data_IF_417057390733
#
_entry.id   IF_417057390733
#
_cell.length_a   1.000
_cell.length_b   1.000
_cell.length_c   1.000
_cell.angle_alpha   90.00
_cell.angle_beta   90.00
_cell.angle_gamma   90.00
#
_symmetry.space_group_name_H-M   'P 1'
#
loop_
_entity.id
_entity.type
_entity.pdbx_description
1 polymer ?
#
# COMPACT_ATOMS: atom_id res chain seq x y z
N UNK A 1 19.63 -37.51 4.64
CA UNK A 1 19.90 -36.28 4.46
C UNK A 1 19.98 -35.19 5.91
N UNK A 2 19.59 -35.79 6.39
CA UNK A 2 18.78 -34.84 8.40
C UNK A 2 19.95 -34.94 8.88
N UNK A 3 20.25 -36.33 9.27
CA UNK A 3 21.57 -35.22 10.20
C UNK A 3 22.83 -34.67 10.26
N UNK A 4 23.92 -35.48 8.86
CA UNK A 4 24.58 -34.28 8.27
C UNK A 4 24.61 -32.51 8.47
N UNK A 5 23.23 -32.31 7.93
CA UNK A 5 23.00 -30.71 8.00
C UNK A 5 22.55 -30.12 8.81
N UNK A 6 22.51 -31.07 10.57
CA UNK A 6 21.98 -30.59 11.69
C UNK A 6 23.28 -30.33 12.58
N UNK A 7 24.41 -31.53 11.89
CA UNK A 7 26.20 -31.58 12.90
C UNK A 7 26.70 -30.16 12.01
N UNK A 8 26.67 -29.98 10.85
CA UNK A 8 27.20 -28.84 10.12
C UNK A 8 26.37 -27.64 10.65
N UNK A 9 24.95 -27.06 11.26
CA UNK A 9 24.61 -26.63 11.86
C UNK A 9 24.61 -25.83 13.29
N UNK A 10 25.77 -26.82 13.57
CA UNK A 10 25.93 -26.77 15.14
C UNK A 10 27.49 -26.66 15.42
N UNK A 11 28.10 -25.72 14.04
CA UNK A 11 29.33 -25.50 13.96
C UNK A 11 29.27 -24.07 14.75
N UNK A 12 30.24 -23.82 15.26
CA UNK A 12 30.27 -22.44 15.85
C UNK A 12 30.61 -21.30 15.19
N UNK A 13 31.76 -21.76 14.01
CA UNK A 13 31.46 -20.59 12.65
C UNK A 13 30.69 -20.38 11.47
N UNK A 14 29.44 -21.70 12.14
CA UNK A 14 28.10 -21.28 11.45
C UNK A 14 26.80 -20.55 11.83
N UNK A 15 26.65 -20.40 13.67
CA UNK A 15 25.76 -19.83 14.43
C UNK A 15 25.56 -18.66 14.45
N UNK A 16 26.90 -17.73 13.83
CA UNK A 16 26.27 -16.23 14.21
C UNK A 16 25.73 -16.20 12.41
N UNK A 17 25.65 -16.80 11.12
CA UNK A 17 24.81 -16.41 10.31
C UNK A 17 23.73 -17.08 10.32
N UNK A 18 23.54 -18.20 10.67
CA UNK A 18 22.53 -18.99 11.47
C UNK A 18 21.63 -18.32 11.79
N UNK A 19 21.90 -17.61 12.67
CA UNK A 19 21.21 -16.63 13.59
C UNK A 19 20.63 -15.51 12.66
N UNK A 20 21.61 -14.61 12.21
CA UNK A 20 21.28 -13.47 11.32
C UNK A 20 20.04 -14.09 9.96
N UNK A 21 20.19 -14.94 9.37
CA UNK A 21 19.69 -15.05 8.90
C UNK A 21 18.03 -15.70 9.35
N UNK A 22 18.11 -16.34 9.88
CA UNK A 22 17.02 -16.66 11.32
C UNK A 22 16.26 -15.42 11.33
N UNK A 23 17.34 -14.80 11.21
CA UNK A 23 16.01 -13.00 11.80
C UNK A 23 15.96 -12.25 10.69
N UNK A 24 16.21 -12.15 9.79
CA UNK A 24 15.53 -12.26 8.10
C UNK A 24 14.16 -13.08 7.78
N UNK A 25 14.40 -14.41 8.26
CA UNK A 25 13.14 -15.20 7.94
C UNK A 25 11.96 -14.41 8.65
N UNK A 26 12.62 -14.36 9.99
CA UNK A 26 11.34 -14.02 11.09
C UNK A 26 11.12 -12.81 10.30
N UNK A 27 11.82 -11.18 9.88
CA UNK A 27 10.96 -10.63 9.54
C UNK A 27 10.42 -10.64 8.09
N UNK A 28 10.78 -11.40 7.50
CA UNK A 28 10.30 -12.00 6.23
C UNK A 28 8.98 -12.12 6.35
N UNK A 29 8.82 -12.77 7.30
CA UNK A 29 7.33 -13.23 7.53
C UNK A 29 6.19 -12.91 8.28
N UNK A 30 6.93 -11.92 9.40
CA UNK A 30 6.22 -10.75 9.74
C UNK A 30 6.07 -9.64 9.01
N UNK A 31 6.62 -9.22 7.85
CA UNK A 31 6.07 -8.57 6.61
C UNK A 31 5.25 -9.04 5.82
N UNK A 32 4.98 -10.35 5.59
CA UNK A 32 4.18 -11.36 4.96
C UNK A 32 2.53 -11.25 5.32
N UNK A 33 2.98 -11.52 6.39
CA UNK A 33 1.47 -11.56 7.77
C UNK A 33 0.86 -10.46 7.77
N UNK A 34 1.66 -9.14 7.82
CA UNK A 34 0.92 -7.70 7.48
C UNK A 34 0.40 -7.56 6.11
N UNK A 35 1.23 -7.96 5.01
CA UNK A 35 1.16 -7.50 3.47
C UNK A 35 -0.67 -8.61 3.23
N UNK A 36 -0.43 -9.44 3.62
CA UNK A 36 -1.75 -10.56 3.36
C UNK A 36 -3.08 -9.59 4.19
N UNK A 37 -2.74 -9.70 5.86
CA UNK A 37 -4.01 -9.32 6.82
C UNK A 37 -4.80 -8.01 6.05
N UNK A 38 -3.14 -7.14 5.55
CA UNK A 38 -3.92 -5.86 5.32
C UNK A 38 -4.45 -5.85 3.39
N UNK A 39 -4.12 -6.71 3.20
CA UNK A 39 -4.69 -6.71 1.76
C UNK A 39 -3.76 -6.07 0.46
N UNK A 40 -2.34 -5.85 1.41
CA UNK A 40 -2.02 -5.05 0.68
C UNK A 40 -1.40 -4.72 -1.00
N UNK A 41 -1.55 -6.42 -1.89
CA UNK A 41 -1.19 -6.12 -2.89
C UNK A 41 -2.48 -5.85 -3.52
N UNK A 42 -3.40 -5.60 -3.39
CA UNK A 42 -5.04 -5.06 -4.14
C UNK A 42 -4.66 -3.68 -3.87
N UNK A 43 -4.30 -3.23 -2.35
CA UNK A 43 -4.47 -1.34 -2.08
C UNK A 43 -3.39 -0.95 -3.19
N UNK A 44 -1.83 -1.72 -3.37
CA UNK A 44 -0.55 -0.79 -4.11
C UNK A 44 -0.76 -1.49 -5.37
N UNK A 45 -1.43 -2.17 -6.23
CA UNK A 45 -2.16 -1.91 -7.46
C UNK A 45 -2.59 -1.22 -7.80
N UNK A 46 -3.74 -0.86 -6.94
CA UNK A 46 -4.39 0.75 -7.09
C UNK A 46 -3.71 1.98 -6.85
N UNK A 47 -2.76 1.83 -5.91
CA UNK A 47 -1.70 3.05 -6.27
C UNK A 47 -0.92 3.34 -7.30
N UNK A 48 -0.27 1.74 -7.68
CA UNK A 48 0.43 2.53 -8.89
C UNK A 48 -0.43 2.37 -10.00
N UNK A 49 -1.43 1.80 -10.26
CA UNK A 49 -1.64 2.37 -11.32
C UNK A 49 -2.88 3.72 -11.50
N UNK A 50 -3.09 4.43 -9.96
CA UNK A 50 -2.88 6.01 -10.04
C UNK A 50 -2.15 6.88 -9.96
N UNK A 51 -0.53 6.17 -9.75
CA UNK A 51 1.08 6.92 -9.60
C UNK A 51 1.37 6.97 -11.14
N UNK A 52 0.93 5.77 -12.23
CA UNK A 52 1.69 5.99 -13.15
C UNK A 52 0.53 5.83 -14.39
N UNK A 53 -0.74 5.65 -14.09
CA UNK A 53 -2.09 6.05 -15.28
C UNK A 53 -2.00 5.26 -16.14
N UNK A 54 -1.55 3.74 -15.60
CA UNK A 54 -1.43 2.21 -16.19
C UNK A 54 -1.70 1.43 -15.61
N UNK A 55 -2.16 0.09 -16.08
CA UNK A 55 -1.88 -1.09 -15.29
C UNK A 55 -0.96 -1.86 -15.55
N UNK A 56 -0.78 -3.06 -14.76
CA UNK A 56 0.53 -3.90 -14.82
C UNK A 56 0.05 -4.12 -16.22
N UNK A 57 -0.61 -5.00 -17.19
CA UNK A 57 -0.74 -4.97 -18.23
C UNK A 57 -0.80 -3.74 -19.52
N UNK A 58 0.15 -2.60 -18.78
CA UNK A 58 0.07 -1.36 -19.86
C UNK A 58 -1.05 -0.98 -20.42
N UNK A 59 -2.06 -1.26 -19.88
CA UNK A 59 -3.49 -0.68 -20.14
C UNK A 59 -4.01 0.41 -19.08
N UNK A 60 -4.18 2.02 -19.95
CA UNK A 60 -4.94 2.98 -19.54
C UNK A 60 -6.22 2.98 -19.09
N UNK A 61 -6.59 2.55 -18.07
CA UNK A 61 -8.05 3.07 -17.16
C UNK A 61 -8.70 4.15 -17.68
N UNK A 62 -10.34 3.68 -17.40
CA UNK A 62 -10.78 5.42 -17.38
C UNK A 62 -10.88 5.67 -16.52
N UNK A 63 -10.74 7.47 -16.12
CA UNK A 63 -11.00 7.74 -14.52
C UNK A 63 -12.43 7.38 -13.88
N UNK A 64 -13.19 7.36 -14.36
CA UNK A 64 -14.31 7.07 -13.74
C UNK A 64 -14.22 5.57 -13.07
N UNK A 65 -13.89 4.88 -13.84
CA UNK A 65 -13.07 3.28 -13.50
C UNK A 65 -12.68 2.94 -12.20
N UNK A 66 -11.04 3.82 -11.87
CA UNK A 66 -9.99 3.93 -11.29
C UNK A 66 -10.65 4.84 -9.89
N UNK A 67 -11.22 5.64 -9.69
CA UNK A 67 -12.07 6.17 -9.20
C UNK A 67 -12.90 5.50 -8.52
N UNK A 68 -13.63 4.64 -9.24
CA UNK A 68 -14.91 3.91 -8.80
C UNK A 68 -13.83 2.59 -7.82
N UNK A 69 -13.27 2.23 -8.13
CA UNK A 69 -12.19 1.40 -7.56
C UNK A 69 -11.84 1.85 -6.23
N UNK A 70 -11.34 3.13 -5.85
CA UNK A 70 -10.91 4.08 -4.99
C UNK A 70 -11.98 4.29 -4.12
N UNK A 71 -13.16 4.86 -4.53
CA UNK A 71 -14.57 4.59 -3.56
C UNK A 71 -14.50 3.39 -2.60
N UNK A 72 -14.43 2.13 -3.71
CA UNK A 72 -14.96 0.72 -2.83
C UNK A 72 -13.35 0.69 -1.89
N UNK A 73 -12.24 0.60 -1.91
CA UNK A 73 -11.31 0.56 -1.22
C UNK A 73 -11.53 1.37 -0.15
N UNK A 74 -11.79 2.99 0.00
CA UNK A 74 -12.48 3.82 0.84
C UNK A 74 -13.61 3.26 1.66
N UNK A 75 -14.09 2.30 1.59
CA UNK A 75 -15.52 1.74 2.38
C UNK A 75 -14.94 0.57 3.02
N UNK A 76 -13.86 -0.26 2.35
CA UNK A 76 -13.57 -1.15 2.40
C UNK A 76 -12.42 -1.51 3.52
N UNK A 77 -11.65 -0.20 3.33
CA UNK A 77 -10.45 -0.42 4.30
C UNK A 77 -10.78 0.71 5.58
N UNK A 78 -10.42 -0.11 6.71
CA UNK A 78 -10.69 0.48 8.04
C UNK A 78 -9.34 1.48 8.50
N UNK A 79 -8.14 1.38 7.87
CA UNK A 79 -7.13 2.07 8.37
C UNK A 79 -6.99 3.44 8.05
N UNK A 80 -7.61 4.66 8.11
CA UNK A 80 -7.81 6.40 7.99
C UNK A 80 -6.50 6.09 7.20
N UNK A 81 -5.22 6.12 7.67
CA UNK A 81 -3.83 6.55 7.17
C UNK A 81 -3.78 5.69 5.54
N UNK A 82 -4.17 4.76 5.27
CA UNK A 82 -4.44 3.88 3.72
C UNK A 82 -5.36 4.92 3.05
N UNK A 83 -6.48 5.23 3.76
CA UNK A 83 -7.25 5.92 2.77
C UNK A 83 -6.60 7.36 2.68
N UNK A 84 -6.13 8.01 3.90
CA UNK A 84 -5.72 9.22 3.21
C UNK A 84 -4.88 9.09 2.12
N UNK A 85 -3.78 8.21 2.54
CA UNK A 85 -2.18 8.45 0.98
C UNK A 85 -2.71 7.77 0.18
N UNK A 86 -4.59 7.08 0.08
CA UNK A 86 -4.42 6.78 -1.46
C UNK A 86 -5.08 8.14 -1.77
N UNK A 87 -6.12 8.98 -1.34
CA UNK A 87 -6.49 9.96 -1.52
C UNK A 87 -5.40 11.47 -1.97
N UNK A 88 -4.17 11.18 -1.14
CA UNK A 88 -3.74 12.11 -1.43
C UNK A 88 -2.69 11.42 -3.00
N UNK A 89 -2.62 10.21 -3.58
CA UNK A 89 -1.86 9.99 -5.17
C UNK A 89 -2.75 10.53 -5.69
N UNK A 90 -4.49 10.59 -5.07
CA UNK A 90 -5.57 10.95 -5.89
C UNK A 90 -5.27 12.27 -6.46
N UNK A 91 -4.84 13.17 -5.70
CA UNK A 91 -4.90 14.69 -5.66
C UNK A 91 -3.32 15.14 -6.38
N UNK A 92 -2.62 13.96 -6.16
CA UNK A 92 -0.84 14.68 -6.63
C UNK A 92 -0.69 14.12 -8.34
N UNK A 93 -1.38 12.68 -8.11
CA UNK A 93 -1.62 12.31 -9.79
C UNK A 93 -1.73 13.05 -11.12
N UNK A 94 -1.07 12.79 -11.98
CA UNK A 94 -1.61 13.48 -13.28
C UNK A 94 -2.55 13.17 -14.30
N UNK A 95 -3.24 12.79 -13.59
CA UNK A 95 -4.61 12.75 -14.03
C UNK A 95 -5.80 13.52 -13.12
N UNK A 96 -5.73 14.65 -13.00
CA UNK A 96 -6.06 15.20 -11.44
C UNK A 96 -7.65 15.52 -12.19
N UNK A 97 -8.57 15.03 -10.88
CA UNK A 97 -9.95 15.15 -11.04
C UNK A 97 -10.20 16.71 -11.62
N UNK A 98 -11.39 15.77 -12.40
CA UNK A 98 -11.44 16.59 -14.03
C UNK A 98 -12.50 17.92 -13.11
N UNK A 99 -13.52 17.81 -11.75
CA UNK A 99 -14.36 18.92 -10.81
C UNK A 99 -13.95 18.99 -9.66
N UNK A 100 -14.11 19.77 -9.04
CA UNK A 100 -14.42 19.83 -7.68
C UNK A 100 -15.70 19.12 -7.23
N UNK A 101 -16.26 18.87 -8.14
CA UNK A 101 -17.43 17.82 -7.20
C UNK A 101 -17.01 16.44 -7.29
N UNK A 102 -16.06 16.08 -8.08
CA UNK A 102 -15.20 14.65 -7.41
C UNK A 102 -14.68 14.32 -6.48
N UNK A 103 -13.82 15.78 -6.10
CA UNK A 103 -13.45 15.66 -5.28
C UNK A 103 -14.00 15.72 -3.89
N UNK A 104 -14.99 16.83 -3.65
CA UNK A 104 -15.96 17.17 -2.38
C UNK A 104 -16.44 15.29 -2.26
N UNK A 105 -16.86 14.16 -3.52
CA UNK A 105 -17.52 12.91 -3.11
C UNK A 105 -16.63 12.45 -2.59
N UNK A 106 -15.02 12.36 -3.21
CA UNK A 106 -14.10 11.43 -2.94
C UNK A 106 -13.71 11.38 -1.20
N UNK A 107 -13.97 12.99 -0.81
CA UNK A 107 -13.37 13.64 0.56
C UNK A 107 -14.60 12.96 1.40
N UNK A 108 -16.13 13.15 1.05
CA UNK A 108 -16.39 12.95 1.77
C UNK A 108 -16.45 10.64 2.31
N UNK A 109 -16.31 10.39 1.08
CA UNK A 109 -16.30 8.58 1.16
C UNK A 109 -14.74 8.24 1.81
N UNK A 110 -13.55 8.88 1.65
CA UNK A 110 -12.84 8.83 2.92
C UNK A 110 -13.03 9.00 4.24
N UNK A 111 -13.77 9.73 4.48
CA UNK A 111 -14.39 9.75 5.95
C UNK A 111 -12.95 9.95 6.86
N UNK A 112 -12.25 11.06 6.55
CA UNK A 112 -11.02 11.42 7.31
C UNK A 112 -11.36 12.80 8.48
N UNK A 113 -10.47 12.22 9.24
CA UNK A 113 -10.43 13.42 10.23
C UNK A 113 -10.32 14.53 10.24
N UNK A 114 -10.45 15.67 10.79
CA UNK A 114 -10.05 17.12 10.60
C UNK A 114 -8.12 16.94 10.03
N UNK A 115 -7.69 16.00 11.22
CA UNK A 115 -6.32 16.34 11.35
C UNK A 115 -6.03 15.69 10.45
N UNK A 116 -6.48 14.65 9.33
CA UNK A 116 -5.86 13.99 8.20
C UNK A 116 -6.27 14.70 7.31
N UNK A 117 -7.42 15.65 6.73
CA UNK A 117 -8.32 16.50 6.23
C UNK A 117 -7.04 18.19 5.94
N UNK A 118 -6.70 18.52 7.44
CA UNK A 118 -5.73 19.11 7.54
C UNK A 118 -4.09 19.27 6.78
N UNK A 119 -4.14 17.60 6.94
CA UNK A 119 -2.44 17.01 6.37
C UNK A 119 -2.92 17.21 4.82
N UNK A 120 -3.87 17.10 4.22
CA UNK A 120 -4.42 16.70 2.86
C UNK A 120 -3.84 18.23 2.32
N UNK A 121 -4.56 19.48 2.83
CA UNK A 121 -4.85 20.67 2.27
C UNK A 121 -3.03 21.25 2.36
N UNK A 122 -1.97 20.77 3.31
CA UNK A 122 -0.90 20.95 3.14
C UNK A 122 0.08 20.15 1.87
N UNK A 123 -0.67 19.42 1.06
CA UNK A 123 0.25 18.43 0.36
C UNK A 123 -0.57 19.82 -0.59
N UNK A 124 -1.73 20.25 -1.08
CA UNK A 124 -2.62 20.50 -2.16
C UNK A 124 -1.68 22.18 -2.39
N UNK A 125 -1.25 22.86 -1.12
CA UNK A 125 -0.34 24.28 -0.98
C UNK A 125 1.26 24.07 -1.83
N UNK A 126 1.47 22.65 -1.67
CA UNK A 126 2.87 22.55 -3.06
C UNK A 126 3.02 22.64 -4.37
#
# INVERSE_FOLDING_TARGET
VSQMAKALKALPEYREIMSKLSQHMQIAHQCMDVFTKQKLLDLSDLEQTLATGKTDEDVVPTLKKILGEVVTEFRGQPNSVMRLRLLAIVIVSQRGLESQEQLDILLAEARLSEKELNALKNIEKL
#
